data_IF_670299379172
#
_entry.id   IF_670299379172
#
_cell.length_a   1.000
_cell.length_b   1.000
_cell.length_c   1.000
_cell.angle_alpha   90.00
_cell.angle_beta   90.00
_cell.angle_gamma   90.00
#
_symmetry.space_group_name_H-M   'P 1'
#
loop_
_entity.id
_entity.type
_entity.pdbx_description
1 polymer ?
#
# COMPACT_ATOMS: atom_id res chain seq x y z
N UNK A 1 -14.02 17.04 3.83
CA UNK A 1 -13.15 16.84 3.32
C UNK A 1 -12.74 15.45 4.48
N UNK A 2 -13.20 14.24 4.22
CA UNK A 2 -12.95 13.10 5.17
C UNK A 2 -11.76 12.04 4.19
N UNK A 3 -11.06 12.34 4.07
CA UNK A 3 -9.37 11.36 4.16
C UNK A 3 -8.90 11.62 5.52
N UNK A 4 -9.28 10.85 6.43
CA UNK A 4 -9.00 11.29 8.03
C UNK A 4 -8.23 10.23 8.42
N UNK A 5 -8.30 8.86 7.97
CA UNK A 5 -7.16 8.10 8.32
C UNK A 5 -7.51 6.68 7.17
N UNK A 6 -6.47 6.22 6.91
CA UNK A 6 -5.78 4.93 6.28
C UNK A 6 -7.07 3.78 6.89
N UNK A 7 -7.38 2.65 6.24
CA UNK A 7 -7.73 1.04 7.44
C UNK A 7 -6.44 0.67 7.71
N UNK A 8 -6.53 0.42 8.97
CA UNK A 8 -5.62 0.04 9.96
C UNK A 8 -6.11 -1.64 9.88
N UNK A 9 -5.45 -2.43 10.51
CA UNK A 9 -5.13 -3.63 10.51
C UNK A 9 -6.35 -4.11 11.66
N UNK A 10 -7.09 -3.65 12.60
CA UNK A 10 -8.15 -3.67 13.16
C UNK A 10 -9.16 -3.26 12.40
N UNK A 11 -9.75 -2.39 11.90
CA UNK A 11 -10.32 -1.77 11.03
C UNK A 11 -10.52 -2.80 9.81
N UNK A 12 -9.61 -3.84 9.01
CA UNK A 12 -9.58 -4.57 8.11
C UNK A 12 -9.93 -5.70 8.45
N UNK A 13 -10.12 -6.34 10.19
CA UNK A 13 -10.23 -7.71 10.26
C UNK A 13 -11.97 -7.37 10.52
N UNK A 14 -12.23 -6.08 11.27
CA UNK A 14 -13.87 -5.71 11.12
C UNK A 14 -14.75 -5.98 10.09
N UNK A 15 -13.49 -5.07 8.70
CA UNK A 15 -14.48 -5.21 7.50
C UNK A 15 -14.38 -6.67 6.49
N UNK A 16 -13.48 -7.56 6.99
CA UNK A 16 -13.53 -8.62 6.38
C UNK A 16 -14.70 -10.06 7.49
N UNK A 17 -14.50 -9.66 8.74
CA UNK A 17 -15.84 -10.39 9.67
C UNK A 17 -17.11 -9.55 9.05
N UNK A 18 -17.22 -8.43 8.66
CA UNK A 18 -18.70 -8.05 8.26
C UNK A 18 -19.11 -8.37 7.01
N UNK A 19 -18.19 -8.08 6.19
CA UNK A 19 -18.82 -8.50 4.82
C UNK A 19 -17.74 -9.78 4.06
N UNK A 20 -17.96 -10.56 5.31
CA UNK A 20 -16.95 -12.60 4.62
C UNK A 20 -16.33 -12.45 3.69
N UNK A 21 -14.90 -10.92 4.24
CA UNK A 21 -13.79 -11.08 2.92
C UNK A 21 -12.58 -11.16 3.76
N UNK A 22 -11.39 -11.41 3.04
CA UNK A 22 -10.44 -11.28 3.47
C UNK A 22 -9.69 -10.17 3.91
N UNK A 23 -9.17 -9.78 5.34
CA UNK A 23 -8.17 -8.96 5.32
C UNK A 23 -7.15 -8.55 4.83
N UNK A 24 -6.69 -9.20 3.83
CA UNK A 24 -5.24 -9.66 2.99
C UNK A 24 -5.99 -8.11 2.01
N UNK A 25 -7.16 -8.57 1.68
CA UNK A 25 -8.36 -7.18 0.61
C UNK A 25 -8.09 -5.82 0.78
N UNK A 26 -8.23 -5.89 1.98
CA UNK A 26 -8.36 -4.23 2.82
C UNK A 26 -7.06 -4.24 3.05
N UNK A 27 -6.21 -4.81 3.29
CA UNK A 27 -5.26 -4.02 3.40
C UNK A 27 -4.06 -3.90 2.22
N UNK A 28 -4.75 -4.95 1.08
CA UNK A 28 -3.83 -4.69 -0.27
C UNK A 28 -4.33 -3.19 -0.56
N UNK A 29 -5.39 -2.74 -0.57
CA UNK A 29 -5.97 -1.75 -1.30
C UNK A 29 -6.09 -0.20 -0.66
N UNK A 30 -5.15 -0.75 0.96
CA UNK A 30 -4.87 0.25 1.63
C UNK A 30 -2.97 0.57 1.19
N UNK A 31 -2.56 -0.41 0.65
CA UNK A 31 -0.90 -0.26 0.54
C UNK A 31 -0.94 0.20 -0.88
N UNK A 32 -1.90 -0.04 -1.90
CA UNK A 32 -2.56 0.53 -3.46
C UNK A 32 -2.14 2.06 -3.47
N UNK A 33 -3.09 2.22 -2.39
CA UNK A 33 -3.26 3.74 -2.35
C UNK A 33 -1.92 4.71 -1.93
N UNK A 34 -1.50 4.02 -1.03
CA UNK A 34 -0.11 4.42 -0.30
C UNK A 34 1.01 4.54 -1.30
N UNK A 35 1.38 3.30 -1.97
CA UNK A 35 2.07 3.23 -3.52
C UNK A 35 1.79 4.62 -4.58
N UNK A 36 0.15 3.87 -4.77
CA UNK A 36 0.17 5.74 -5.65
C UNK A 36 0.32 7.00 -5.29
N UNK A 37 -0.12 7.37 -3.83
CA UNK A 37 0.35 8.48 -3.54
C UNK A 37 2.19 9.21 -3.25
N UNK A 38 2.79 7.49 -2.85
CA UNK A 38 4.60 7.81 -2.43
C UNK A 38 4.76 7.72 -5.04
N UNK A 39 4.37 7.11 -5.11
CA UNK A 39 4.67 7.82 -7.01
C UNK A 39 4.46 8.79 -7.04
N UNK A 40 3.01 9.45 -6.82
CA UNK A 40 3.00 11.14 -7.16
C UNK A 40 4.11 11.97 -6.00
N UNK A 41 4.52 11.54 -5.29
CA UNK A 41 5.27 12.46 -4.17
C UNK A 41 6.73 12.22 -5.04
N UNK A 42 7.38 10.94 -4.50
CA UNK A 42 8.67 10.63 -4.77
C UNK A 42 9.05 10.42 -6.21
N UNK A 43 8.27 10.25 -7.18
CA UNK A 43 8.08 9.47 -8.62
C UNK A 43 9.85 9.90 -9.28
N UNK A 44 9.96 10.94 -9.25
CA UNK A 44 11.43 11.74 -9.65
C UNK A 44 12.27 11.47 -9.37
N UNK A 45 12.34 10.96 -7.98
CA UNK A 45 13.60 10.66 -7.07
C UNK A 45 13.59 9.25 -7.44
N UNK A 46 12.41 8.59 -7.49
CA UNK A 46 12.69 7.36 -7.39
C UNK A 46 13.42 6.79 -8.60
N UNK A 47 13.27 7.56 -9.84
CA UNK A 47 14.19 7.60 -11.29
C UNK A 47 15.43 7.55 -11.07
N UNK A 48 16.21 8.54 -10.15
CA UNK A 48 17.48 8.57 -9.75
C UNK A 48 18.10 7.14 -9.54
N UNK A 49 17.18 6.49 -8.52
CA UNK A 49 17.79 4.74 -7.94
C UNK A 49 18.42 4.13 -9.26
N UNK A 50 19.80 3.58 -9.00
CA UNK A 50 20.08 2.71 -9.82
C UNK A 50 19.62 1.45 -8.96
N UNK A 51 18.79 0.14 -10.01
CA UNK A 51 19.29 -1.11 -9.40
C UNK A 51 20.63 -1.69 -8.72
N UNK A 52 20.64 -2.33 -8.01
CA UNK A 52 21.94 -3.28 -7.64
C UNK A 52 21.58 -4.54 -9.19
N UNK A 53 22.40 -4.26 -9.85
CA UNK A 53 23.02 -5.82 -11.03
C UNK A 53 23.25 -6.79 -9.87
N UNK A 54 22.44 -7.86 -9.31
CA UNK A 54 22.73 -8.92 -8.41
C UNK A 54 23.34 -9.93 -9.28
N UNK A 55 24.93 -9.98 -9.31
CA UNK A 55 25.45 -10.69 -10.40
C UNK A 55 25.10 -12.12 -9.67
N UNK A 56 24.63 -12.86 -10.55
CA UNK A 56 24.23 -14.49 -9.99
C UNK A 56 24.99 -15.03 -9.96
N UNK A 57 25.89 -15.53 -8.63
CA UNK A 57 26.86 -16.39 -8.15
C UNK A 57 26.52 -17.95 -7.98
#
# INVERSE_FOLDING_TARGET
MRRRRGITADTALRLARYFNTSVQFWMNLQAQYDIQCAEDEIGKSLQKIKPIEVAEV
#
